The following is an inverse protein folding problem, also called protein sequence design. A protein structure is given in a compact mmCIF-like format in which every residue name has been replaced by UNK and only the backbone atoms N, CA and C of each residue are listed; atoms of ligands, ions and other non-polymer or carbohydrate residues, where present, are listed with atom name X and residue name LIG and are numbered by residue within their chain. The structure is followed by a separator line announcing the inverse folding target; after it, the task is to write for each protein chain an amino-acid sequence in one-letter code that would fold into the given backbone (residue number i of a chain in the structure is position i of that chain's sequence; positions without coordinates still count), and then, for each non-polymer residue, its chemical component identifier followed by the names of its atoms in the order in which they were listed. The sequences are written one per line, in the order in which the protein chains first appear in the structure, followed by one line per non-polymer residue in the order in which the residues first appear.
data_IF_406172866570
#
_entry.id   IF_406172866570
#
_cell.length_a   1.000
_cell.length_b   1.000
_cell.length_c   1.000
_cell.angle_alpha   90.00
_cell.angle_beta   90.00
_cell.angle_gamma   90.00
#
_symmetry.space_group_name_H-M   'P 1'
#
loop_
_entity.id
_entity.type
_entity.pdbx_description
1 polymer ?
#
# COMPACT_ATOMS: atom_id res chain seq x y z
N UNK A 1 13.61 -25.15 8.44
CA UNK A 1 11.87 -24.54 7.42
C UNK A 1 13.04 -23.75 5.91
N UNK A 2 13.20 -24.17 5.10
CA UNK A 2 13.86 -24.33 4.02
C UNK A 2 13.10 -23.89 3.12
N UNK A 3 12.25 -22.55 3.12
CA UNK A 3 11.66 -23.06 2.09
C UNK A 3 11.69 -23.04 0.50
N UNK A 4 11.25 -24.48 -0.20
CA UNK A 4 11.76 -24.87 -0.98
C UNK A 4 11.12 -23.90 -2.05
N UNK A 5 11.47 -22.90 -2.81
CA UNK A 5 10.81 -21.90 -3.77
C UNK A 5 10.69 -22.96 -4.98
N UNK A 6 9.46 -23.06 -5.20
CA UNK A 6 9.12 -23.31 -6.29
C UNK A 6 9.99 -22.13 -7.61
N UNK A 7 10.51 -23.15 -8.67
CA UNK A 7 11.31 -22.22 -9.69
C UNK A 7 9.96 -21.32 -10.01
N UNK A 8 10.60 -20.22 -10.10
CA UNK A 8 9.71 -19.11 -10.98
C UNK A 8 9.24 -19.56 -12.53
N UNK A 9 8.30 -19.36 -12.78
CA UNK A 9 7.47 -20.03 -14.28
C UNK A 9 8.71 -19.37 -15.25
N UNK A 10 9.19 -19.89 -15.94
CA UNK A 10 10.13 -19.36 -17.09
C UNK A 10 9.38 -18.57 -17.85
N UNK A 11 9.23 -17.53 -18.07
CA UNK A 11 8.37 -15.99 -18.81
C UNK A 11 8.27 -16.69 -19.80
N UNK A 12 6.86 -16.51 -20.65
CA UNK A 12 6.86 -16.91 -22.47
C UNK A 12 7.37 -16.33 -23.28
N UNK A 13 8.21 -16.74 -24.18
CA UNK A 13 8.84 -16.14 -25.14
C UNK A 13 8.20 -15.00 -25.22
N UNK A 14 9.05 -13.55 -25.63
CA UNK A 14 8.43 -12.63 -26.04
C UNK A 14 7.72 -12.41 -27.21
N UNK A 15 6.20 -11.65 -27.19
CA UNK A 15 5.82 -11.35 -28.44
C UNK A 15 6.72 -11.07 -29.59
N UNK A 16 6.26 -12.12 -29.96
CA UNK A 16 7.39 -11.88 -31.61
C UNK A 16 6.88 -11.06 -32.37
N UNK A 17 8.02 -10.28 -32.37
CA UNK A 17 7.63 -8.29 -33.15
C UNK A 17 7.88 -7.37 -32.35
N UNK A 18 7.64 -7.24 -30.95
CA UNK A 18 8.06 -6.26 -30.43
C UNK A 18 9.85 -5.30 -30.19
N UNK A 19 10.12 -4.86 -31.45
CA UNK A 19 11.41 -4.34 -31.27
C UNK A 19 11.57 -3.25 -30.35
N UNK A 20 12.39 -3.58 -29.31
CA UNK A 20 13.28 -3.03 -27.80
C UNK A 20 13.25 -1.46 -27.82
N UNK A 21 13.13 -0.62 -29.41
CA UNK A 21 13.22 0.62 -29.06
C UNK A 21 11.68 1.20 -29.47
N UNK A 22 10.63 0.70 -29.83
CA UNK A 22 9.11 1.35 -30.16
C UNK A 22 8.55 1.73 -29.17
N UNK A 23 8.22 3.14 -28.29
CA UNK A 23 7.37 3.76 -27.30
C UNK A 23 5.58 2.97 -27.63
N UNK A 24 5.18 2.97 -26.12
CA UNK A 24 4.27 2.06 -25.89
C UNK A 24 3.08 3.64 -25.40
N UNK A 25 2.11 3.60 -25.94
CA UNK A 25 0.81 4.66 -26.07
C UNK A 25 -0.28 4.02 -25.29
N UNK A 26 -0.65 4.46 -24.34
CA UNK A 26 -2.22 3.77 -23.84
C UNK A 26 -3.07 4.39 -24.85
N UNK A 27 -3.79 3.09 -25.00
CA UNK A 27 -5.38 3.03 -25.73
C UNK A 27 -6.55 3.58 -24.90
N UNK A 28 -6.96 4.90 -24.62
CA UNK A 28 -7.92 5.13 -23.88
C UNK A 28 -8.85 4.79 -24.15
N UNK A 29 -9.48 5.02 -25.41
CA UNK A 29 -10.72 3.80 -25.90
C UNK A 29 -11.22 2.61 -25.80
N UNK A 30 -10.15 1.69 -25.57
CA UNK A 30 -9.94 0.43 -25.42
C UNK A 30 -10.20 0.02 -23.52
N UNK A 31 -9.32 0.74 -23.08
CA UNK A 31 -9.47 0.90 -21.40
C UNK A 31 -11.07 1.22 -20.78
N UNK A 32 -11.23 2.51 -21.39
CA UNK A 32 -12.73 2.90 -21.47
C UNK A 32 -14.44 2.33 -21.54
N UNK A 33 -13.66 1.32 -22.51
CA UNK A 33 -14.61 0.29 -23.12
C UNK A 33 -14.57 -1.09 -22.29
N UNK A 34 -13.46 -1.44 -21.88
CA UNK A 34 -13.43 -2.53 -20.83
C UNK A 34 -12.75 -2.51 -19.89
N UNK A 35 -13.05 -1.33 -18.73
CA UNK A 35 -12.05 -0.72 -17.72
C UNK A 35 -12.30 -2.29 -16.57
N UNK A 36 -13.15 -2.87 -16.22
CA UNK A 36 -13.05 -4.14 -15.47
C UNK A 36 -11.83 -5.13 -15.84
N UNK A 37 -11.82 -5.48 -17.42
CA UNK A 37 -10.85 -6.41 -18.06
C UNK A 37 -9.63 -5.71 -17.86
N UNK A 38 -9.29 -4.52 -18.33
CA UNK A 38 -8.13 -3.36 -17.75
C UNK A 38 -7.46 -4.04 -15.95
N UNK A 39 -8.47 -3.22 -15.41
CA UNK A 39 -8.17 -3.46 -13.64
C UNK A 39 -7.89 -4.61 -13.49
N UNK A 40 -8.87 -5.82 -14.09
CA UNK A 40 -7.89 -7.40 -13.89
C UNK A 40 -6.94 -7.75 -14.01
N UNK A 41 -6.05 -7.23 -15.75
CA UNK A 41 -4.90 -7.18 -15.80
C UNK A 41 -3.79 -6.43 -15.13
N UNK A 42 -4.49 -5.05 -14.58
CA UNK A 42 -3.36 -4.13 -14.02
C UNK A 42 -3.39 -4.54 -12.79
N UNK A 43 -4.50 -5.87 -12.08
CA UNK A 43 -4.46 -5.92 -11.03
C UNK A 43 -3.52 -6.19 -9.83
N UNK A 44 -2.39 -6.94 -10.21
CA UNK A 44 -1.30 -7.41 -9.74
C UNK A 44 -0.36 -6.34 -9.35
N UNK A 45 -0.64 -5.27 -10.10
CA UNK A 45 0.14 -3.57 -9.98
C UNK A 45 -0.85 -3.11 -8.76
N UNK A 46 -1.97 -3.15 -8.98
CA UNK A 46 -2.78 -2.24 -8.22
C UNK A 46 -2.75 -2.68 -6.67
N UNK A 47 -2.73 -3.86 -6.35
CA UNK A 47 -2.47 -4.56 -4.90
C UNK A 47 -1.12 -4.20 -4.20
N UNK A 48 -0.01 -4.66 -5.06
CA UNK A 48 1.30 -4.37 -4.19
C UNK A 48 2.18 -3.01 -4.89
N UNK A 49 1.12 -2.41 -5.74
CA UNK A 49 2.21 -0.79 -6.62
C UNK A 49 3.23 -1.26 -7.35
N UNK A 50 3.61 -3.04 -7.52
CA UNK A 50 4.91 -3.41 -7.41
C UNK A 50 4.33 -4.69 -7.87
N UNK A 51 4.95 -5.34 -9.57
CA UNK A 51 5.05 -6.88 -9.82
C UNK A 51 6.09 -7.56 -9.19
N UNK A 52 5.57 -8.93 -8.88
CA UNK A 52 6.72 -9.31 -8.45
C UNK A 52 8.09 -9.60 -9.06
N UNK A 53 9.02 -8.35 -8.06
CA UNK A 53 10.41 -8.71 -8.26
C UNK A 53 11.19 -9.24 -6.98
N UNK A 54 12.50 -9.97 -7.64
CA UNK A 54 13.11 -10.16 -5.95
C UNK A 54 13.52 -9.35 -5.55
N UNK A 55 13.56 -7.57 -5.83
CA UNK A 55 14.14 -6.76 -5.35
C UNK A 55 13.56 -6.05 -3.98
N UNK A 56 11.91 -6.15 -4.42
CA UNK A 56 10.81 -6.10 -3.58
C UNK A 56 10.25 -7.24 -2.89
N UNK A 57 10.83 -8.49 -2.66
CA UNK A 57 10.59 -9.70 -1.89
C UNK A 57 10.17 -9.33 -0.72
N UNK A 58 11.36 -8.40 -0.14
CA UNK A 58 10.82 -7.64 1.53
C UNK A 58 9.40 -6.88 1.84
N UNK A 59 8.83 -6.28 0.48
CA UNK A 59 7.91 -5.63 0.61
C UNK A 59 6.51 -5.95 0.46
N UNK A 60 6.28 -7.20 -0.35
CA UNK A 60 5.29 -7.68 -0.64
C UNK A 60 5.13 -9.08 0.05
N UNK A 61 3.98 -9.15 0.03
CA UNK A 61 3.80 -11.22 0.71
C UNK A 61 2.68 -11.52 -0.07
N UNK A 62 2.72 -12.85 -0.42
CA UNK A 62 1.41 -13.37 -1.12
C UNK A 62 0.51 -14.23 0.00
N UNK A 63 -0.99 -14.13 -1.18
CA UNK A 63 -1.97 -14.16 -0.20
C UNK A 63 -2.55 -14.95 -1.34
N UNK A 64 -2.79 -16.34 -1.39
CA UNK A 64 -4.12 -16.99 -2.06
C UNK A 64 -3.48 -16.53 -3.65
N UNK A 65 -2.30 -17.15 -3.97
CA UNK A 65 -1.54 -16.43 -5.28
C UNK A 65 -1.84 -15.01 -5.54
N UNK A 66 -2.32 -14.14 -4.74
CA UNK A 66 -1.98 -12.29 -5.46
C UNK A 66 -1.20 -11.86 -4.25
N UNK A 67 -0.02 -11.06 -4.67
CA UNK A 67 1.00 -9.95 -4.01
C UNK A 67 -0.08 -8.61 -3.54
N UNK A 68 0.47 -8.72 -2.22
CA UNK A 68 -0.13 -7.58 -1.36
C UNK A 68 1.17 -6.95 -0.83
N UNK A 69 1.00 -5.51 -0.91
CA UNK A 69 1.95 -4.92 -0.39
C UNK A 69 1.85 -4.81 1.28
N UNK A 70 3.30 -5.33 1.72
CA UNK A 70 2.83 -5.37 3.64
C UNK A 70 2.37 -4.00 4.23
N UNK A 71 3.06 -2.84 3.48
CA UNK A 71 2.68 -1.43 4.20
C UNK A 71 1.36 -1.35 4.24
N UNK A 72 0.84 -1.31 2.48
CA UNK A 72 -0.73 -1.11 3.05
C UNK A 72 -1.64 -2.24 4.11
N UNK A 73 -1.26 -2.98 3.57
CA UNK A 73 -2.27 -4.61 4.18
C UNK A 73 -2.32 -4.41 5.50
N UNK A 74 -1.07 -4.43 6.44
CA UNK A 74 -1.29 -4.39 7.53
C UNK A 74 -1.22 -2.98 8.15
N UNK A 75 -1.39 -1.65 7.33
CA UNK A 75 -2.03 -0.45 8.02
C UNK A 75 -3.32 0.01 8.04
N UNK A 76 -4.21 -0.51 7.03
CA UNK A 76 -4.97 -1.07 6.67
C UNK A 76 -6.28 -1.46 8.02
N UNK A 77 -5.38 -3.08 7.79
CA UNK A 77 -5.83 -3.61 8.67
C UNK A 77 -5.64 -3.49 9.78
N UNK A 78 -4.72 -3.02 10.84
CA UNK A 78 -4.59 -2.43 12.35
C UNK A 78 -5.29 -1.33 12.25
N UNK A 79 -5.38 -0.64 11.45
CA UNK A 79 -6.64 0.95 11.35
C UNK A 79 -7.96 0.39 11.94
N UNK A 80 -8.22 -0.44 10.67
CA UNK A 80 -9.43 -1.53 10.97
C UNK A 80 -9.81 -1.89 12.41
N UNK A 81 -9.10 -2.94 12.68
CA UNK A 81 -8.92 -3.45 14.21
C UNK A 81 -8.92 -3.02 15.03
N UNK A 82 -8.27 -1.51 15.10
CA UNK A 82 -8.06 -0.76 16.64
C UNK A 82 -9.05 -0.07 16.53
N UNK A 83 -9.85 0.29 15.44
CA UNK A 83 -11.26 1.31 15.41
C UNK A 83 -12.21 0.11 15.82
N UNK A 84 -12.54 -1.04 15.43
CA UNK A 84 -13.41 -1.72 16.25
C UNK A 84 -12.81 -2.47 17.67
N UNK A 85 -11.92 -2.29 17.94
CA UNK A 85 -11.72 -2.83 19.23
C UNK A 85 -11.55 -1.58 20.13
N UNK A 86 -11.35 -0.40 19.89
CA UNK A 86 -11.84 0.99 20.23
C UNK A 86 -13.56 1.10 20.52
N UNK A 87 -14.04 1.13 20.00
CA UNK A 87 -15.81 1.05 19.26
C UNK A 87 -16.29 -0.29 20.99
N UNK A 88 -16.02 -1.35 20.92
CA UNK A 88 -15.76 -2.28 21.61
C UNK A 88 -15.86 -1.78 22.98
N UNK A 89 -14.25 -1.60 22.85
CA UNK A 89 -14.27 -1.40 24.42
C UNK A 89 -15.14 -0.39 25.01
N UNK A 90 -15.33 0.76 23.81
CA UNK A 90 -16.56 2.09 24.32
C UNK A 90 -17.60 1.77 24.80
N UNK A 91 -18.32 0.82 24.33
CA UNK A 91 -19.63 0.16 24.62
C UNK A 91 -19.79 -0.52 25.74
N UNK A 92 -18.67 -1.26 26.50
CA UNK A 92 -18.19 -2.31 27.54
C UNK A 92 -17.68 -1.13 28.95
N UNK A 93 -16.76 0.01 28.46
CA UNK A 93 -16.19 0.43 29.49
C UNK A 93 -16.36 2.28 29.05
N UNK A 94 -17.29 2.74 29.11
CA UNK A 94 -17.54 4.34 28.86
C UNK A 94 -16.88 4.55 29.57
N UNK A 95 -16.27 4.68 30.88
CA UNK A 95 -15.80 5.33 31.86
C UNK A 95 -14.34 4.82 31.84
N UNK A 96 -13.70 4.60 31.23
CA UNK A 96 -11.94 3.93 31.00
C UNK A 96 -11.30 4.62 29.97
N UNK A 97 -12.46 5.37 29.23
CA UNK A 97 -12.05 6.01 28.06
C UNK A 97 -11.55 7.88 27.99
N UNK A 98 -10.39 8.22 28.82
CA UNK A 98 -10.04 9.58 28.90
C UNK A 98 -9.63 9.43 27.68
N UNK A 99 -10.38 11.07 26.68
CA UNK A 99 -9.93 11.37 25.55
C UNK A 99 -8.37 12.13 25.41
N UNK A 100 -8.08 12.41 26.62
CA UNK A 100 -6.80 12.97 26.91
C UNK A 100 -5.70 12.22 26.40
N UNK A 101 -5.90 10.93 27.10
CA UNK A 101 -4.89 9.87 26.87
C UNK A 101 -4.89 9.32 25.70
N UNK A 102 -5.66 9.12 25.00
CA UNK A 102 -6.02 8.31 23.53
C UNK A 102 -5.38 9.57 22.57
N UNK A 103 -5.33 10.68 22.58
CA UNK A 103 -5.02 11.33 21.57
C UNK A 103 -3.73 11.64 22.38
N UNK A 104 -2.89 11.77 22.95
CA UNK A 104 -1.67 12.56 23.08
C UNK A 104 -0.84 10.69 23.12
N UNK A 105 -1.61 9.79 23.57
CA UNK A 105 -1.12 8.28 23.37
C UNK A 105 -0.93 7.70 21.65
N UNK A 106 -1.94 8.37 21.08
CA UNK A 106 -1.94 7.98 19.55
C UNK A 106 -0.79 9.08 19.09
N UNK A 107 -0.45 10.23 19.18
CA UNK A 107 0.00 11.44 19.04
C UNK A 107 1.54 10.94 19.14
N UNK A 108 1.88 10.06 20.68
CA UNK A 108 3.07 9.58 20.71
C UNK A 108 3.31 8.78 20.43
N UNK A 109 2.38 7.60 19.96
CA UNK A 109 2.97 7.00 18.96
C UNK A 109 3.04 6.60 17.37
N UNK A 110 2.79 8.10 17.03
CA UNK A 110 3.19 7.92 15.97
C UNK A 110 4.69 9.09 15.93
N UNK A 111 4.74 9.95 16.81
CA UNK A 111 6.16 10.55 16.70
C UNK A 111 7.22 9.39 17.11
N UNK A 112 6.82 7.89 17.64
CA UNK A 112 7.48 7.02 17.88
C UNK A 112 7.91 5.92 16.70
N UNK A 113 7.17 6.04 16.06
CA UNK A 113 6.63 5.15 14.75
C UNK A 113 7.83 6.23 13.81
N UNK A 114 7.47 7.62 13.47
CA UNK A 114 8.27 8.18 12.61
C UNK A 114 9.97 8.13 13.24
N UNK A 115 10.31 8.66 14.81
CA UNK A 115 11.62 8.12 14.94
C UNK A 115 12.42 6.62 14.97
N UNK A 116 11.62 5.50 14.57
CA UNK A 116 11.87 4.49 14.24
C UNK A 116 12.27 4.41 13.13
N UNK A 117 11.53 4.56 11.81
CA UNK A 117 11.93 4.69 10.31
C UNK A 117 13.15 5.78 10.57
N UNK A 118 13.35 6.72 10.42
CA UNK A 118 14.53 7.73 10.77
C UNK A 118 15.99 7.23 11.27
N UNK A 119 15.59 6.03 12.22
CA UNK A 119 16.68 5.76 12.70
C UNK A 119 17.13 3.73 12.05
N UNK A 120 16.37 3.72 11.22
CA UNK A 120 16.54 2.95 9.98
C UNK A 120 16.49 1.22 11.20
N UNK A 121 15.71 1.65 12.16
CA UNK A 121 15.02 -0.26 13.43
C UNK A 121 14.17 -0.80 12.46
N UNK A 122 14.27 -0.69 11.39
CA UNK A 122 12.82 -1.22 10.28
C UNK A 122 13.40 -2.48 9.27
N UNK A 123 14.69 -2.73 9.61
CA UNK A 123 15.11 -4.19 8.50
C UNK A 123 14.42 -4.68 8.76
N UNK A 124 13.94 -5.74 9.15
CA UNK A 124 13.49 -6.92 9.39
C UNK A 124 11.84 -7.24 9.22
N UNK A 125 11.25 -7.94 8.10
CA UNK A 125 9.74 -8.07 8.04
C UNK A 125 9.10 -7.64 9.43
N UNK A 126 9.56 -8.38 9.98
CA UNK A 126 8.53 -8.54 11.31
C UNK A 126 8.54 -6.98 11.75
N UNK A 127 9.64 -6.28 11.95
CA UNK A 127 9.44 -4.74 12.56
C UNK A 127 9.06 -4.09 12.01
N UNK A 128 9.00 -4.32 10.54
CA UNK A 128 8.21 -3.28 8.98
C UNK A 128 6.37 -3.96 9.60
N UNK A 129 6.34 -5.14 9.71
CA UNK A 129 5.08 -5.31 10.23
C UNK A 129 4.48 -4.60 11.47
N UNK A 130 5.08 -4.92 12.37
CA UNK A 130 5.14 -4.48 14.08
C UNK A 130 4.82 -2.59 13.53
N UNK A 131 5.39 -1.70 13.29
CA UNK A 131 5.72 -0.41 12.57
C UNK A 131 4.24 0.39 11.96
N UNK A 132 3.79 -0.70 11.47
CA UNK A 132 2.77 -0.37 10.87
C UNK A 132 1.17 -0.81 11.51
N UNK A 133 1.45 -1.87 12.58
CA UNK A 133 0.52 -1.91 13.77
C UNK A 133 0.31 -0.97 14.67
N UNK A 134 1.85 -0.06 14.99
CA UNK A 134 1.90 1.22 15.72
C UNK A 134 1.55 2.55 14.97
N UNK A 135 1.64 2.69 13.96
CA UNK A 135 1.07 3.90 12.79
C UNK A 135 -0.65 3.36 13.06
N UNK A 136 -1.34 2.34 12.55
CA UNK A 136 -2.42 2.30 12.50
C UNK A 136 -3.13 2.26 13.69
N UNK A 137 -2.80 1.65 14.70
CA UNK A 137 -3.21 1.81 15.86
C UNK A 137 -3.43 3.21 16.64
N UNK A 138 -2.13 4.11 16.40
CA UNK A 138 -1.98 5.24 16.96
C UNK A 138 -3.00 6.49 16.26
N UNK A 139 -3.29 5.95 15.14
CA UNK A 139 -3.74 7.05 14.15
C UNK A 139 -5.47 6.87 14.76
N UNK A 140 -5.65 5.44 14.58
CA UNK A 140 -6.79 5.19 15.26
C UNK A 140 -7.74 5.48 16.48
N UNK A 141 -6.44 5.58 17.55
CA UNK A 141 -6.43 6.11 18.82
C UNK A 141 -6.86 8.19 18.71
N UNK A 142 -6.60 8.60 17.82
CA UNK A 142 -6.08 9.84 17.63
C UNK A 142 -7.32 10.48 16.68
N UNK A 143 -8.34 9.37 15.88
CA UNK A 143 -9.18 9.78 14.99
C UNK A 143 -10.50 9.57 15.89
N UNK A 144 -10.33 8.63 17.12
CA UNK A 144 -11.78 8.01 18.02
C UNK A 144 -11.30 9.00 18.78
N UNK A 145 -10.30 9.74 19.73
CA UNK A 145 -10.42 10.46 20.66
C UNK A 145 -10.86 11.98 19.75
N UNK A 146 -10.70 12.51 18.59
CA UNK A 146 -11.43 13.20 17.94
C UNK A 146 -13.22 13.46 18.03
N UNK A 147 -13.05 11.93 17.76
CA UNK A 147 -15.15 11.57 17.31
C UNK A 147 -15.38 11.64 18.84
N UNK A 148 -14.72 11.36 19.84
CA UNK A 148 -15.66 11.58 21.52
C UNK A 148 -15.68 13.24 21.65
N UNK A 149 -14.66 14.10 21.16
CA UNK A 149 -14.98 15.36 20.95
C UNK A 149 -16.03 16.16 21.64
N UNK A 150 -16.08 16.25 22.70
CA UNK A 150 -17.50 16.88 22.93
C UNK A 150 -18.99 16.11 22.83
N UNK A 151 -19.04 14.72 23.32
CA UNK A 151 -20.05 13.64 22.59
C UNK A 151 -19.79 13.34 21.54
N UNK A 152 -20.44 11.77 20.80
CA UNK A 152 -20.21 11.51 19.44
C UNK A 152 -21.01 11.78 18.22
N UNK A 153 -22.50 12.44 18.81
CA UNK A 153 -22.88 12.87 17.73
C UNK A 153 -23.25 14.21 17.78
N UNK A 154 -22.00 15.19 18.63
CA UNK A 154 -21.85 16.59 18.20
C UNK A 154 -21.11 17.06 16.99
N UNK A 155 -21.92 17.70 16.18
CA UNK A 155 -20.94 18.18 15.05
C UNK A 155 -20.41 17.11 14.32
N UNK A 156 -21.18 16.22 13.94
CA UNK A 156 -20.60 15.02 12.99
C UNK A 156 -20.01 15.32 12.13
N UNK A 157 -20.54 16.07 10.95
CA UNK A 157 -20.12 16.84 9.82
C UNK A 157 -18.58 17.17 9.37
N UNK A 158 -18.26 17.97 10.84
CA UNK A 158 -17.36 18.56 11.24
C UNK A 158 -16.19 17.85 11.35
N UNK A 159 -16.58 16.92 12.09
CA UNK A 159 -15.62 15.78 12.73
C UNK A 159 -15.07 14.59 11.71
N UNK A 160 -15.69 14.45 10.95
CA UNK A 160 -15.52 13.19 10.04
C UNK A 160 -14.70 13.99 8.86
N UNK A 161 -14.89 15.58 8.72
CA UNK A 161 -14.15 16.52 7.75
C UNK A 161 -13.06 16.30 8.32
N UNK A 162 -12.85 16.84 9.41
CA UNK A 162 -11.65 16.92 10.04
C UNK A 162 -10.83 15.32 10.29
N UNK A 163 -10.99 14.56 10.06
CA UNK A 163 -11.06 13.05 10.32
C UNK A 163 -10.16 12.87 8.78
N UNK A 164 -11.07 13.41 8.32
CA UNK A 164 -10.92 12.83 6.36
C UNK A 164 -9.77 13.82 6.18
N UNK A 165 -9.58 15.25 6.31
CA UNK A 165 -8.35 15.79 6.07
C UNK A 165 -7.34 15.20 6.87
N UNK A 166 -7.14 15.15 7.81
CA UNK A 166 -6.14 14.56 8.32
C UNK A 166 -5.47 13.44 7.69
N UNK A 167 -6.85 12.56 7.18
CA UNK A 167 -6.51 11.15 6.80
C UNK A 167 -5.63 11.25 5.57
N UNK A 168 -6.08 12.58 4.69
CA UNK A 168 -5.59 12.63 3.61
C UNK A 168 -4.20 12.75 3.74
N UNK A 169 -3.89 13.92 4.74
CA UNK A 169 -2.94 14.46 5.05
C UNK A 169 -1.41 13.34 5.42
N UNK A 170 -2.23 12.46 6.02
CA UNK A 170 -1.52 11.13 6.35
C UNK A 170 -0.80 10.26 5.26
N UNK A 171 -1.60 10.46 4.56
CA UNK A 171 -1.72 9.27 3.21
C UNK A 171 -0.99 9.88 2.29
N UNK A 172 -1.55 11.37 1.95
CA UNK A 172 -0.12 11.85 1.10
C UNK A 172 0.96 11.82 1.45
N UNK A 173 1.43 12.06 2.66
CA UNK A 173 2.89 11.72 3.22
C UNK A 173 3.42 10.38 2.84
N UNK A 174 2.47 9.57 3.40
CA UNK A 174 3.43 7.95 3.27
C UNK A 174 3.40 7.50 1.26
N UNK A 175 2.68 8.34 0.79
CA UNK A 175 2.38 8.15 -0.89
C UNK A 175 3.70 8.41 -1.32
N UNK A 176 4.04 9.71 -0.85
CA UNK A 176 5.64 10.50 -1.16
C UNK A 176 6.32 9.56 -1.14
N UNK A 177 6.44 9.01 0.79
CA UNK A 177 7.74 8.97 0.50
C UNK A 177 7.71 7.32 -0.02
N UNK A 178 6.87 6.63 0.17
CA UNK A 178 6.80 5.10 -0.68
C UNK A 178 7.00 5.47 -2.15
N UNK A 179 6.49 6.33 -3.47
CA UNK A 179 7.02 6.67 -4.56
C UNK A 179 8.81 7.03 -4.34
N UNK A 180 9.28 7.74 -3.37
CA UNK A 180 10.71 8.11 -3.43
C UNK A 180 11.42 6.67 -3.01
N UNK A 181 10.77 6.16 -1.98
CA UNK A 181 11.81 4.89 -2.18
C UNK A 181 11.64 3.44 -2.97
N UNK A 182 11.02 3.89 -3.97
CA UNK A 182 10.60 2.95 -5.15
C UNK A 182 11.30 3.21 -6.20
N UNK A 183 10.90 4.56 -6.17
CA UNK A 183 12.04 5.29 -7.61
C UNK A 183 13.50 5.28 -7.13
N UNK A 184 14.05 5.08 -5.75
CA UNK A 184 15.56 4.99 -5.64
C UNK A 184 16.15 3.41 -5.62
N UNK A 185 14.79 2.59 -5.71
CA UNK A 185 15.14 0.92 -5.42
C UNK A 185 14.98 0.54 -7.00
N UNK A 186 14.28 1.57 -8.07
CA UNK A 186 14.09 1.12 -9.22
C UNK A 186 15.36 1.83 -10.15
N UNK A 187 15.96 2.63 -9.56
CA UNK A 187 17.08 3.41 -10.63
C UNK A 187 18.15 2.63 -9.89
N UNK A 188 18.42 1.96 -9.13
CA UNK A 188 19.66 1.17 -8.32
C UNK A 188 19.60 -0.18 -9.11
N UNK A 189 18.16 -0.61 -9.71
CA UNK A 189 18.53 -1.39 -10.28
C UNK A 189 18.92 -1.87 -11.46
N UNK A 190 19.41 -3.16 -12.10
CA UNK A 190 19.55 -3.51 -13.46
C UNK A 190 19.19 -2.79 -14.58
N UNK A 191 17.51 -2.76 -14.52
CA UNK A 191 16.77 -2.17 -15.72
C UNK A 191 16.80 -1.18 -15.48
N UNK A 192 16.89 0.07 -14.54
CA UNK A 192 17.05 1.36 -14.68
C UNK A 192 15.38 1.90 -15.16
N UNK A 193 14.68 1.72 -14.22
CA UNK A 193 13.27 1.97 -14.70
C UNK A 193 13.31 1.43 -16.06
N UNK A 194 13.42 0.72 -16.70
CA UNK A 194 12.98 0.34 -17.73
C UNK A 194 11.86 -1.00 -17.81
N UNK A 195 10.70 -1.02 -17.35
CA UNK A 195 9.30 -1.12 -17.19
C UNK A 195 9.33 -2.20 -17.85
N UNK A 196 9.77 -2.38 -19.29
CA UNK A 196 9.49 -3.05 -20.39
C UNK A 196 10.26 -4.37 -20.57
N UNK A 197 11.99 -4.15 -20.44
CA UNK A 197 12.29 -5.34 -19.80
C UNK A 197 12.72 -5.67 -18.32
N UNK A 198 12.37 -5.29 -17.82
CA UNK A 198 12.09 -5.29 -15.83
C UNK A 198 11.49 -6.78 -15.83
N UNK A 199 11.80 -7.89 -15.71
CA UNK A 199 11.10 -9.34 -15.75
C UNK A 199 9.85 -9.07 -15.07
N UNK A 200 9.76 -8.32 -13.81
CA UNK A 200 8.49 -8.24 -13.03
C UNK A 200 7.66 -7.27 -13.55
N UNK A 201 7.60 -6.68 -14.48
CA UNK A 201 6.92 -5.83 -15.27
C UNK A 201 6.43 -6.32 -16.68
N UNK A 202 7.20 -7.06 -16.91
CA UNK A 202 6.90 -8.10 -18.42
C UNK A 202 5.86 -8.35 -19.07
N UNK A 203 5.47 -9.27 -17.77
CA UNK A 203 3.97 -9.94 -18.20
C UNK A 203 2.80 -9.40 -17.82
N UNK A 204 2.76 -8.31 -17.09
CA UNK A 204 1.81 -7.36 -17.09
C UNK A 204 1.60 -6.50 -18.51
N UNK A 205 3.08 -5.74 -18.88
CA UNK A 205 2.80 -4.98 -20.45
C UNK A 205 2.23 -5.96 -21.48
N UNK A 206 3.03 -7.09 -21.39
CA UNK A 206 2.56 -8.21 -22.67
C UNK A 206 1.33 -8.12 -22.63
N UNK A 207 0.48 -8.76 -20.78
CA UNK A 207 -1.28 -9.02 -21.53
C UNK A 207 -1.39 -7.92 -21.90
N UNK A 208 -1.26 -6.61 -21.29
CA UNK A 208 -1.95 -5.22 -21.83
C UNK A 208 -1.91 -4.90 -23.43
N UNK A 209 -0.61 -5.17 -23.64
CA UNK A 209 -0.05 -5.23 -25.53
C UNK A 209 -1.04 -6.20 -25.60
N UNK A 210 -1.10 -7.49 -25.39
CA UNK A 210 -2.13 -8.78 -26.39
C UNK A 210 -3.55 -8.43 -26.25
N UNK A 211 -3.95 -7.69 -25.72
CA UNK A 211 -5.42 -7.37 -24.81
C UNK A 211 -5.61 -5.40 -25.72
N UNK A 212 -4.87 -5.11 -26.26
CA UNK A 212 -5.19 -4.11 -27.32
C UNK A 212 -4.93 -2.67 -26.04
N UNK A 213 -4.84 -2.87 -25.10
CA UNK A 213 -5.15 -1.61 -24.04
C UNK A 213 -3.57 -0.85 -23.95
N UNK A 214 -2.31 -1.44 -24.42
CA UNK A 214 -1.31 -0.81 -25.12
C UNK A 214 -0.94 -1.01 -26.46
N UNK A 215 -0.57 -0.10 -27.41
CA UNK A 215 -0.64 0.13 -29.09
C UNK A 215 1.04 0.46 -29.21
N UNK A 216 1.64 0.25 -29.84
CA UNK A 216 2.80 0.76 -30.59
C UNK A 216 2.84 2.20 -31.37
N UNK A 217 3.89 3.44 -30.74
CA UNK A 217 3.08 4.59 -30.74
C UNK A 217 3.49 4.90 -32.57
#
# INVERSE_FOLDING_TARGET
MENGGTPNPVPPDSPSGMDSGESLRPDYREILSHPIRFLQIASPFLTSHHPACPEFSLHTFEFKGRYWCIGCFFNMLSFVTSIIVLFFLWLTQIMSFNRFFLFWGGVGGIVIYLLAITAHLTETKRRKILSKFLLGGSFAAVVWSLLLADGLLSMINAKFTLVFLLYLVVVAALSIKRVLETTETCERCEYNMEWRTCPGFRPIVSKLVNEGFLVPE
#
